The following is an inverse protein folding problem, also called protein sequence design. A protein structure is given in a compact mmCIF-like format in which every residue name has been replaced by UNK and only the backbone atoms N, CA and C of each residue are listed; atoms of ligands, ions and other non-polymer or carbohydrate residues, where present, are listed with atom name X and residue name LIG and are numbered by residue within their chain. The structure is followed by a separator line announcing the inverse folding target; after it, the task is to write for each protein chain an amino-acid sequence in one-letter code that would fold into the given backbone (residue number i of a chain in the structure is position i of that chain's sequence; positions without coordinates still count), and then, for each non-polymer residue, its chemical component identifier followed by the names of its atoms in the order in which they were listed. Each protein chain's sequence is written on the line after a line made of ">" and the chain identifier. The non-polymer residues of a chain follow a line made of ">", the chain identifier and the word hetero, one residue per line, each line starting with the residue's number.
data_IF_977736931467
#
_entry.id   IF_977736931467
#
_cell.length_a   1.000
_cell.length_b   1.000
_cell.length_c   1.000
_cell.angle_alpha   90.00
_cell.angle_beta   90.00
_cell.angle_gamma   90.00
#
_symmetry.space_group_name_H-M   'P 1'
#
loop_
_entity.id
_entity.type
_entity.pdbx_description
1 polymer ?
#
# COMPACT_ATOMS: atom_id res chain seq x y z
N UNK A 1 -22.16 -25.69 -6.88
CA UNK A 1 -23.21 -24.79 -7.55
C UNK A 1 -24.17 -25.21 -8.72
N UNK A 2 -25.60 -24.61 -9.01
CA UNK A 2 -26.31 -25.66 -9.90
C UNK A 2 -26.40 -24.61 -11.32
N UNK A 3 -26.43 -24.58 -12.00
CA UNK A 3 -26.95 -23.60 -12.72
C UNK A 3 -28.61 -23.79 -13.66
N UNK A 4 -28.90 -24.14 -12.12
CA UNK A 4 -30.63 -24.20 -12.33
C UNK A 4 -30.85 -23.44 -11.08
N UNK A 5 -32.11 -22.38 -11.62
CA UNK A 5 -32.53 -21.90 -10.12
C UNK A 5 -33.41 -23.09 -8.79
N UNK A 6 -33.11 -23.98 -9.17
CA UNK A 6 -33.62 -25.10 -8.05
C UNK A 6 -32.48 -25.76 -7.34
N UNK A 7 -33.45 -25.62 -6.22
CA UNK A 7 -32.31 -26.12 -4.96
C UNK A 7 -32.86 -27.27 -4.57
N UNK A 8 -32.33 -28.64 -4.45
CA UNK A 8 -32.93 -29.87 -3.97
C UNK A 8 -32.11 -30.02 -2.34
N UNK A 9 -32.75 -30.59 -2.06
CA UNK A 9 -32.42 -31.19 -0.62
C UNK A 9 -33.56 -31.95 0.11
N UNK A 10 -32.62 -33.46 0.90
CA UNK A 10 -33.00 -34.28 1.15
C UNK A 10 -32.52 -34.27 2.74
N UNK A 11 -33.37 -34.68 3.21
CA UNK A 11 -33.04 -35.62 4.89
C UNK A 11 -32.38 -36.30 5.29
N UNK A 12 -31.27 -36.73 5.89
CA UNK A 12 -30.21 -38.00 6.30
C UNK A 12 -31.54 -39.07 5.89
N UNK A 13 -32.49 -39.31 6.47
CA UNK A 13 -33.48 -40.50 6.48
C UNK A 13 -34.68 -40.89 5.63
N UNK A 14 -34.56 -39.74 4.55
CA UNK A 14 -35.39 -39.95 3.46
C UNK A 14 -34.91 -40.44 2.14
N UNK A 15 -35.09 -41.01 1.39
CA UNK A 15 -34.72 -41.31 0.24
C UNK A 15 -34.85 -40.55 -0.89
N UNK A 16 -35.91 -39.22 -0.98
CA UNK A 16 -35.76 -38.60 -2.12
C UNK A 16 -35.72 -37.47 -1.87
N UNK A 17 -35.21 -36.81 -3.21
CA UNK A 17 -34.76 -35.20 -3.03
C UNK A 17 -36.01 -34.22 -2.96
N UNK A 18 -36.56 -33.50 -2.14
CA UNK A 18 -37.35 -32.58 -2.25
C UNK A 18 -36.79 -30.79 -2.84
N UNK A 19 -37.71 -30.70 -3.97
CA UNK A 19 -37.40 -29.18 -4.38
C UNK A 19 -37.97 -27.99 -3.42
N UNK A 20 -36.92 -27.34 -3.37
CA UNK A 20 -37.01 -26.26 -1.84
C UNK A 20 -37.72 -25.19 -3.09
N UNK A 21 -38.09 -23.68 -1.88
CA UNK A 21 -38.93 -23.09 -2.84
C UNK A 21 -38.10 -21.78 -2.63
N UNK A 22 -36.61 -21.78 -3.33
CA UNK A 22 -36.09 -20.61 -2.23
C UNK A 22 -35.52 -19.25 -3.54
N UNK A 23 -36.02 -19.43 -4.60
CA UNK A 23 -35.74 -18.37 -5.42
C UNK A 23 -37.93 -18.40 -6.31
N UNK A 24 -37.71 -17.07 -6.55
CA UNK A 24 -38.93 -16.63 -7.45
C UNK A 24 -38.33 -16.47 -9.24
N UNK A 25 -37.09 -16.45 -9.36
CA UNK A 25 -37.27 -16.06 -10.77
C UNK A 25 -35.77 -17.18 -11.55
N UNK A 26 -36.30 -17.48 -13.05
CA UNK A 26 -35.93 -18.24 -13.54
C UNK A 26 -34.37 -17.81 -14.07
N UNK A 27 -33.59 -18.71 -14.15
CA UNK A 27 -32.43 -18.36 -14.72
C UNK A 27 -31.00 -18.27 -14.16
N UNK A 28 -31.06 -18.05 -12.65
CA UNK A 28 -29.76 -18.05 -11.41
C UNK A 28 -28.84 -18.71 -11.24
N UNK A 29 -27.63 -18.56 -11.37
CA UNK A 29 -26.81 -19.99 -10.79
C UNK A 29 -26.61 -19.11 -9.68
N UNK A 30 -26.51 -20.34 -8.32
CA UNK A 30 -26.60 -21.15 -7.17
C UNK A 30 -25.28 -20.75 -6.91
N UNK A 31 -24.18 -19.68 -6.53
CA UNK A 31 -22.29 -19.75 -5.99
C UNK A 31 -22.03 -20.36 -5.20
N UNK A 32 -23.59 -20.12 -3.44
CA UNK A 32 -22.74 -20.41 -2.24
C UNK A 32 -23.82 -21.10 -1.45
N UNK A 33 -23.58 -21.89 -0.87
CA UNK A 33 -24.43 -22.68 0.41
C UNK A 33 -23.61 -22.38 1.39
N UNK A 34 -24.05 -21.71 2.71
CA UNK A 34 -23.45 -21.66 4.22
C UNK A 34 -24.40 -21.93 5.03
N UNK A 35 -24.10 -23.23 5.31
CA UNK A 35 -24.85 -23.59 6.55
C UNK A 35 -24.21 -22.76 7.78
N UNK A 36 -25.40 -21.88 8.59
CA UNK A 36 -24.43 -21.25 9.49
C UNK A 36 -24.54 -21.38 10.81
N UNK A 37 -23.99 -21.08 11.93
CA UNK A 37 -23.75 -21.95 13.52
C UNK A 37 -24.98 -21.67 14.03
N UNK A 38 -26.72 -21.07 13.64
CA UNK A 38 -27.50 -20.75 14.24
C UNK A 38 -28.73 -21.47 13.90
N UNK A 39 -27.84 -22.84 12.94
CA UNK A 39 -28.72 -23.37 12.86
C UNK A 39 -29.67 -23.57 11.31
N UNK A 40 -29.48 -22.12 10.81
CA UNK A 40 -30.02 -21.90 9.61
C UNK A 40 -29.07 -21.40 8.22
N UNK A 41 -29.87 -21.37 7.34
CA UNK A 41 -28.49 -22.04 5.94
C UNK A 41 -29.08 -20.62 4.93
N UNK A 42 -27.86 -19.97 4.60
CA UNK A 42 -27.65 -19.05 3.87
C UNK A 42 -27.25 -19.47 2.40
N UNK A 43 -27.77 -18.57 1.57
CA UNK A 43 -27.80 -18.76 0.31
C UNK A 43 -27.34 -17.20 -0.67
N UNK A 44 -26.70 -17.42 -1.61
CA UNK A 44 -26.53 -16.48 -2.64
C UNK A 44 -27.14 -16.80 -3.98
N UNK A 45 -27.24 -15.52 -4.55
CA UNK A 45 -27.86 -16.38 -6.11
C UNK A 45 -27.53 -14.92 -7.09
N UNK A 46 -27.10 -15.21 -8.18
CA UNK A 46 -26.74 -14.13 -9.36
C UNK A 46 -28.34 -13.57 -9.71
N UNK A 47 -27.80 -12.22 -9.69
CA UNK A 47 -29.05 -10.89 -9.10
C UNK A 47 -30.20 -11.34 -7.91
N UNK A 48 -29.64 -11.78 -7.56
CA UNK A 48 -30.81 -11.84 -6.40
C UNK A 48 -30.73 -11.79 -4.77
N UNK A 49 -31.43 -11.71 -4.09
CA UNK A 49 -30.84 -11.41 -2.24
C UNK A 49 -30.54 -12.01 -2.17
N UNK A 50 -29.57 -11.76 -1.28
CA UNK A 50 -29.03 -13.21 0.35
C UNK A 50 -30.45 -13.45 0.79
N UNK A 51 -30.39 -14.86 0.58
CA UNK A 51 -32.11 -15.92 1.19
C UNK A 51 -31.15 -16.77 2.26
N UNK A 52 -31.98 -16.52 3.38
CA UNK A 52 -32.18 -17.44 4.77
C UNK A 52 -32.92 -18.84 4.40
N UNK A 53 -32.24 -20.00 4.49
CA UNK A 53 -33.41 -21.06 4.62
C UNK A 53 -33.40 -21.61 5.97
N UNK A 54 -34.34 -22.47 5.97
CA UNK A 54 -34.01 -22.70 7.33
C UNK A 54 -34.62 -24.15 7.46
N UNK A 55 -33.88 -25.22 7.43
CA UNK A 55 -33.53 -26.98 6.90
C UNK A 55 -34.49 -28.13 7.32
N UNK A 56 -35.13 -27.17 8.19
CA UNK A 56 -36.64 -28.01 9.28
C UNK A 56 -38.06 -28.37 8.15
N UNK A 57 -38.20 -27.62 7.13
CA UNK A 57 -39.53 -27.09 6.64
C UNK A 57 -38.99 -26.64 5.46
N UNK A 58 -37.78 -26.23 4.90
CA UNK A 58 -36.79 -25.78 3.86
C UNK A 58 -38.30 -24.39 2.86
N UNK A 59 -38.19 -23.81 4.28
CA UNK A 59 -38.83 -22.48 3.68
C UNK A 59 -37.85 -21.64 3.81
N UNK A 60 -37.68 -20.57 2.85
CA UNK A 60 -36.96 -19.47 2.43
C UNK A 60 -37.45 -17.89 2.54
N UNK A 61 -36.62 -17.13 3.14
CA UNK A 61 -36.74 -15.97 3.38
C UNK A 61 -35.48 -14.90 2.67
N UNK A 62 -36.20 -13.74 2.59
CA UNK A 62 -34.82 -12.67 2.61
C UNK A 62 -34.45 -12.41 3.82
N UNK A 63 -32.91 -12.28 4.01
CA UNK A 63 -32.13 -11.95 5.00
C UNK A 63 -32.18 -10.38 4.82
N UNK A 64 -33.25 -9.99 6.06
CA UNK A 64 -33.51 -8.71 6.36
C UNK A 64 -32.25 -7.41 6.66
N UNK A 65 -31.99 -7.45 6.07
CA UNK A 65 -30.51 -6.27 6.73
C UNK A 65 -31.30 -4.59 7.06
N UNK A 66 -30.57 -4.28 8.46
CA UNK A 66 -31.44 -3.58 9.31
C UNK A 66 -30.85 -2.00 8.64
N UNK A 67 -29.80 -1.96 7.01
CA UNK A 67 -29.59 -0.83 6.54
C UNK A 67 -30.23 -0.97 5.09
N UNK A 68 -30.37 0.35 4.31
CA UNK A 68 -31.05 0.66 3.46
C UNK A 68 -29.72 0.86 2.15
N UNK A 69 -28.24 0.62 2.34
CA UNK A 69 -27.13 1.11 1.99
C UNK A 69 -27.27 -0.27 1.05
N UNK A 70 -27.63 -1.52 1.66
CA UNK A 70 -27.64 -2.73 0.85
C UNK A 70 -28.60 -2.43 -0.55
N UNK A 71 -29.56 -1.81 -0.97
CA UNK A 71 -30.19 -1.48 -2.08
C UNK A 71 -29.77 -0.91 -3.05
N UNK A 72 -29.01 -0.04 -2.22
CA UNK A 72 -27.61 1.07 -3.26
C UNK A 72 -26.37 0.30 -3.53
N UNK A 73 -26.03 -0.75 -3.02
CA UNK A 73 -24.69 -1.49 -3.39
C UNK A 73 -25.46 -2.13 -5.16
N UNK A 74 -26.78 -3.22 -4.54
CA UNK A 74 -27.59 -3.65 -5.67
C UNK A 74 -27.73 -3.17 -7.14
N UNK A 75 -28.62 -1.73 -6.43
CA UNK A 75 -29.19 -1.21 -7.41
C UNK A 75 -28.29 -0.02 -8.34
N UNK A 76 -27.05 -0.09 -8.39
CA UNK A 76 -25.87 0.74 -9.23
C UNK A 76 -25.31 -0.63 -10.08
N UNK A 77 -25.33 -1.64 -9.59
CA UNK A 77 -24.80 -2.62 -10.52
C UNK A 77 -25.11 -4.10 -10.14
N UNK A 78 -24.80 -4.79 -11.32
CA UNK A 78 -25.69 -6.33 -11.37
C UNK A 78 -24.63 -7.37 -9.81
N UNK A 79 -25.94 -7.49 -8.98
CA UNK A 79 -25.03 -8.04 -8.06
C UNK A 79 -24.14 -9.37 -8.47
N UNK A 80 -23.62 -10.15 -8.54
CA UNK A 80 -23.15 -10.92 -8.63
C UNK A 80 -22.04 -11.72 -7.27
N UNK A 81 -22.94 -12.56 -6.01
CA UNK A 81 -21.71 -13.12 -5.08
C UNK A 81 -21.07 -13.96 -5.66
N UNK A 82 -19.75 -14.63 -5.48
CA UNK A 82 -19.02 -15.41 -6.10
C UNK A 82 -18.63 -16.06 -4.47
N UNK A 83 -18.46 -15.83 -3.34
CA UNK A 83 -18.34 -16.50 -2.51
C UNK A 83 -19.32 -16.10 -1.19
N UNK A 84 -19.49 -17.15 -0.02
CA UNK A 84 -20.16 -16.47 0.64
C UNK A 84 -19.02 -17.16 2.37
N UNK A 85 -19.20 -16.80 3.58
CA UNK A 85 -18.34 -17.36 4.87
C UNK A 85 -18.81 -16.84 5.88
N UNK A 86 -19.32 -17.58 6.49
CA UNK A 86 -19.18 -17.01 7.80
C UNK A 86 -18.05 -17.08 9.06
N UNK A 87 -17.69 -16.07 9.71
CA UNK A 87 -16.57 -16.02 10.57
C UNK A 87 -16.74 -16.63 11.66
N UNK A 88 -15.82 -16.92 13.10
CA UNK A 88 -15.58 -17.21 13.85
C UNK A 88 -16.12 -16.70 15.19
N UNK A 89 -16.49 -15.29 14.81
CA UNK A 89 -17.66 -14.60 15.74
C UNK A 89 -19.13 -14.44 14.80
N UNK A 90 -19.27 -15.28 13.91
CA UNK A 90 -20.68 -15.34 13.20
C UNK A 90 -21.04 -14.02 12.38
N UNK A 91 -20.25 -13.28 12.05
CA UNK A 91 -20.45 -12.49 11.03
C UNK A 91 -20.10 -13.12 9.79
N UNK A 92 -20.76 -12.87 8.36
CA UNK A 92 -20.99 -13.17 7.60
C UNK A 92 -20.39 -12.57 6.45
N UNK A 93 -18.90 -12.76 5.45
CA UNK A 93 -18.51 -12.08 4.79
C UNK A 93 -19.09 -12.77 3.04
N UNK A 94 -19.34 -11.70 2.52
CA UNK A 94 -19.41 -12.08 1.12
C UNK A 94 -18.82 -11.18 0.21
N UNK A 95 -18.33 -12.17 -0.77
CA UNK A 95 -17.25 -11.61 -1.95
C UNK A 95 -18.35 -11.50 -3.14
N UNK A 96 -17.86 -10.49 -3.81
CA UNK A 96 -18.93 -9.95 -5.35
C UNK A 96 -17.68 -9.67 -6.25
N UNK A 97 -18.54 -9.96 -7.59
CA UNK A 97 -17.85 -9.36 -8.73
C UNK A 97 -18.05 -7.98 -8.44
N UNK A 98 -17.02 -6.99 -8.79
CA UNK A 98 -17.41 -5.49 -9.01
C UNK A 98 -18.06 -4.69 -7.99
N UNK A 99 -18.53 -5.62 -7.32
CA UNK A 99 -19.35 -4.05 -5.74
C UNK A 99 -17.92 -4.64 -4.28
N UNK A 100 -17.15 -5.36 -4.54
CA UNK A 100 -15.96 -5.91 -3.26
C UNK A 100 -16.47 -6.83 -2.29
N UNK A 101 -16.14 -6.91 -1.04
CA UNK A 101 -16.13 -7.72 -0.13
C UNK A 101 -17.23 -6.82 0.83
N UNK A 102 -18.44 -7.50 1.47
CA UNK A 102 -19.93 -7.27 1.90
C UNK A 102 -19.25 -7.61 3.34
N UNK A 103 -19.39 -7.10 4.27
CA UNK A 103 -19.25 -7.57 5.58
C UNK A 103 -21.33 -7.36 5.92
N UNK A 104 -21.72 -8.54 7.09
CA UNK A 104 -22.62 -8.26 7.47
C UNK A 104 -21.79 -8.74 9.29
N UNK A 105 -22.37 -7.66 9.46
CA UNK A 105 -22.89 -7.71 11.16
C UNK A 105 -23.83 -8.73 11.96
N UNK A 106 -23.09 -9.73 12.68
CA UNK A 106 -24.29 -10.22 13.36
C UNK A 106 -25.45 -9.97 14.15
N UNK A 107 -24.34 -8.90 14.95
CA UNK A 107 -24.32 -8.27 16.37
C UNK A 107 -25.46 -6.72 16.11
N UNK A 108 -25.44 -6.23 14.88
CA UNK A 108 -26.19 -4.95 14.27
C UNK A 108 -26.99 -5.98 13.13
N UNK A 109 -26.96 -6.60 12.67
CA UNK A 109 -28.24 -7.26 11.33
C UNK A 109 -27.75 -6.17 10.31
N UNK A 110 -26.72 -5.00 10.30
CA UNK A 110 -26.50 -4.09 9.12
C UNK A 110 -25.24 -4.82 7.87
N UNK A 111 -25.15 -4.67 6.80
CA UNK A 111 -24.43 -4.86 6.17
C UNK A 111 -23.74 -3.90 5.35
N UNK A 112 -22.24 -3.90 5.16
CA UNK A 112 -21.73 -2.76 4.67
C UNK A 112 -20.38 -3.12 3.72
N UNK A 113 -19.98 -2.55 3.15
CA UNK A 113 -18.92 -2.23 2.19
C UNK A 113 -17.51 -2.20 2.45
N UNK A 114 -16.70 -2.89 2.67
CA UNK A 114 -15.05 -3.15 3.28
C UNK A 114 -14.70 -3.12 2.13
N UNK A 115 -14.44 -1.04 2.16
CA UNK A 115 -12.97 -0.98 1.16
C UNK A 115 -11.44 -0.95 1.72
N UNK A 116 -10.48 -1.01 0.09
CA UNK A 116 -9.68 -1.03 0.73
C UNK A 116 -8.51 -2.65 0.21
N UNK A 117 -9.76 -3.46 -0.25
CA UNK A 117 -9.23 -5.27 -1.39
C UNK A 117 -8.23 -4.72 -2.19
N UNK A 118 -7.62 -5.57 -2.83
CA UNK A 118 -6.65 -5.78 -3.77
C UNK A 118 -7.28 -5.04 -5.33
N UNK A 119 -8.95 -5.62 -5.32
CA UNK A 119 -9.47 -5.70 -6.42
C UNK A 119 -11.33 -5.78 -5.79
N UNK A 120 -11.88 -5.17 -6.69
CA UNK A 120 -13.49 -5.38 -6.11
C UNK A 120 -14.31 -6.81 -6.94
N UNK A 121 -13.16 -7.31 -7.62
CA UNK A 121 -13.76 -8.67 -7.81
C UNK A 121 -13.07 -9.97 -6.64
N UNK A 122 -13.93 -10.17 -6.22
CA UNK A 122 -13.13 -10.97 -4.80
C UNK A 122 -13.70 -12.55 -5.50
N UNK A 123 -13.13 -13.58 -5.17
CA UNK A 123 -13.58 -14.77 -5.57
C UNK A 123 -13.28 -15.68 -4.59
N UNK A 124 -12.74 -15.42 -3.07
CA UNK A 124 -12.82 -16.83 -2.19
C UNK A 124 -12.59 -15.93 -0.88
N UNK A 125 -12.83 -16.48 0.20
CA UNK A 125 -12.54 -15.97 2.30
C UNK A 125 -12.46 -17.22 2.64
N UNK A 126 -11.37 -16.58 3.82
CA UNK A 126 -10.78 -17.49 4.64
C UNK A 126 -10.55 -16.38 5.97
N UNK A 127 -10.92 -17.16 6.55
CA UNK A 127 -10.29 -16.63 8.20
C UNK A 127 -9.08 -16.89 8.69
N UNK A 128 -7.83 -16.21 9.36
CA UNK A 128 -7.05 -17.06 9.55
C UNK A 128 -7.20 -17.06 11.55
N UNK A 129 -6.14 -17.71 12.15
CA UNK A 129 -6.33 -17.84 13.44
C UNK A 129 -6.67 -16.77 15.05
N UNK A 130 -6.44 -15.78 14.20
CA UNK A 130 -6.18 -14.66 15.11
C UNK A 130 -7.73 -13.77 14.36
N UNK A 131 -8.30 -14.27 13.54
CA UNK A 131 -9.37 -13.60 12.91
C UNK A 131 -9.58 -12.86 12.11
N UNK A 132 -8.21 -12.27 11.45
CA UNK A 132 -8.40 -11.59 10.16
C UNK A 132 -9.34 -12.15 8.98
N UNK A 133 -9.11 -11.20 8.42
CA UNK A 133 -10.30 -11.96 7.23
C UNK A 133 -9.22 -11.48 6.13
N UNK A 134 -9.07 -13.02 4.84
CA UNK A 134 -8.26 -13.04 3.59
C UNK A 134 -9.11 -13.25 2.62
N UNK A 135 -9.03 -12.57 1.58
CA UNK A 135 -10.06 -12.63 0.25
C UNK A 135 -9.14 -12.43 -0.35
N UNK A 136 -8.84 -13.03 -1.45
CA UNK A 136 -8.87 -13.76 -2.49
C UNK A 136 -9.25 -12.94 -3.39
N UNK A 137 -8.39 -12.76 -4.51
CA UNK A 137 -9.22 -11.65 -5.64
C UNK A 137 -8.81 -11.66 -7.27
N UNK A 138 -9.61 -10.90 -8.00
CA UNK A 138 -8.75 -11.40 -9.62
C UNK A 138 -7.64 -10.59 -9.77
N UNK A 139 -6.89 -9.64 -8.80
CA UNK A 139 -6.14 -8.94 -8.52
C UNK A 139 -5.32 -8.89 -7.51
N UNK A 140 -4.72 -9.99 -6.67
CA UNK A 140 -3.96 -10.18 -5.47
C UNK A 140 -4.47 -10.92 -4.42
N UNK A 141 -4.07 -10.86 -3.20
CA UNK A 141 -4.67 -11.47 -1.59
C UNK A 141 -4.75 -10.40 -0.69
N UNK A 142 -6.25 -9.90 -0.39
CA UNK A 142 -5.94 -9.21 0.48
C UNK A 142 -6.18 -9.79 1.92
N UNK A 143 -5.59 -9.23 3.33
CA UNK A 143 -5.40 -9.53 4.32
C UNK A 143 -6.38 -8.18 4.78
N UNK A 144 -7.62 -8.45 5.84
CA UNK A 144 -8.20 -7.47 6.54
C UNK A 144 -8.19 -7.84 7.85
N UNK A 145 -7.41 -6.76 8.35
CA UNK A 145 -7.26 -6.53 10.68
C UNK A 145 -8.28 -5.93 10.58
N UNK A 146 -8.88 -6.68 11.65
CA UNK A 146 -10.47 -6.67 11.72
C UNK A 146 -9.94 -5.81 13.41
N UNK A 147 -8.74 -5.43 14.11
CA UNK A 147 -8.36 -4.43 15.18
C UNK A 147 -7.85 -2.99 14.51
N UNK A 148 -7.25 -3.17 12.94
CA UNK A 148 -7.09 -1.91 12.83
C UNK A 148 -8.16 -1.43 11.74
N UNK A 149 -8.93 -2.04 11.26
CA UNK A 149 -10.09 -2.19 10.11
C UNK A 149 -9.32 -1.54 8.44
N UNK A 150 -8.48 -2.51 8.61
CA UNK A 150 -7.65 -1.97 7.37
C UNK A 150 -6.95 -3.24 6.13
N UNK A 151 -7.22 -3.01 5.25
CA UNK A 151 -6.48 -3.89 4.17
C UNK A 151 -4.92 -3.59 4.64
N UNK A 152 -4.23 -5.15 4.19
CA UNK A 152 -2.90 -5.17 3.48
C UNK A 152 -2.65 -6.03 2.64
N UNK A 153 -2.10 -5.67 1.02
CA UNK A 153 -2.46 -6.81 -0.19
C UNK A 153 -1.21 -7.04 -0.32
N UNK A 154 -1.52 -7.77 -1.21
CA UNK A 154 -0.14 -8.90 -1.33
C UNK A 154 -0.32 -9.44 -2.78
N UNK A 155 0.82 -9.45 -3.28
CA UNK A 155 0.70 -9.85 -5.22
C UNK A 155 1.77 -11.04 -5.40
N UNK A 156 2.06 -11.52 -6.59
CA UNK A 156 2.95 -12.54 -6.85
C UNK A 156 4.46 -11.69 -6.61
N UNK A 157 4.75 -10.39 -6.95
CA UNK A 157 5.77 -9.87 -6.27
C UNK A 157 6.13 -10.25 -4.02
N UNK A 158 5.26 -10.31 -3.83
CA UNK A 158 4.88 -10.17 -2.46
C UNK A 158 5.46 -12.34 -2.28
N UNK A 159 5.35 -13.30 -3.25
CA UNK A 159 5.80 -14.30 -2.53
C UNK A 159 4.65 -15.31 -3.14
N UNK A 160 3.23 -15.07 -3.46
CA UNK A 160 2.06 -15.58 -3.73
C UNK A 160 2.72 -16.46 -5.34
N UNK A 161 1.75 -17.63 -4.99
CA UNK A 161 1.90 -18.37 -6.67
C UNK A 161 1.54 -17.16 -8.04
N UNK A 162 0.28 -16.29 -7.80
CA UNK A 162 0.08 -15.37 -8.69
C UNK A 162 -1.08 -14.78 -7.87
N UNK A 163 -1.05 -13.68 -8.80
CA UNK A 163 -2.61 -12.31 -8.48
C UNK A 163 -3.85 -12.90 -8.91
N UNK A 164 -4.28 -13.95 -9.43
CA UNK A 164 -5.54 -14.16 -9.50
C UNK A 164 -6.34 -15.40 -9.20
N UNK A 165 -7.09 -15.52 -8.07
CA UNK A 165 -7.64 -16.26 -8.15
C UNK A 165 -8.90 -16.80 -8.45
N UNK A 166 -9.24 -17.60 -8.22
CA UNK A 166 -10.47 -18.72 -8.40
C UNK A 166 -11.66 -18.53 -7.62
N UNK A 167 -12.78 -18.70 -7.92
CA UNK A 167 -14.08 -18.75 -7.06
C UNK A 167 -14.13 -19.84 -6.10
N UNK A 168 -14.24 -19.56 -4.68
CA UNK A 168 -14.08 -21.06 -3.91
C UNK A 168 -13.30 -21.43 -3.85
N UNK A 169 -11.94 -21.19 -3.88
CA UNK A 169 -10.80 -21.76 -4.28
C UNK A 169 -10.21 -22.08 -3.18
N UNK A 170 -10.75 -21.24 -2.03
CA UNK A 170 -9.69 -20.87 -0.43
C UNK A 170 -10.32 -22.56 0.18
N UNK A 171 -9.43 -22.70 1.18
CA UNK A 171 -9.75 -23.72 2.37
C UNK A 171 -8.61 -23.33 3.67
N UNK A 172 -8.90 -23.47 4.85
CA UNK A 172 -7.95 -23.21 5.63
C UNK A 172 -7.53 -24.94 6.45
N UNK A 173 -6.17 -25.07 6.46
CA UNK A 173 -5.86 -26.54 7.17
C UNK A 173 -5.77 -26.62 8.59
N UNK A 174 -6.09 -27.79 8.96
CA UNK A 174 -6.01 -27.98 10.99
C UNK A 174 -4.95 -27.67 11.46
N UNK A 175 -3.76 -26.96 10.75
CA UNK A 175 -2.75 -26.71 11.51
C UNK A 175 -2.73 -25.42 11.03
N UNK A 176 -3.73 -24.31 11.03
CA UNK A 176 -3.88 -23.29 10.38
C UNK A 176 -3.79 -22.64 9.06
N UNK A 177 -2.82 -23.00 8.28
CA UNK A 177 -2.13 -23.08 7.34
C UNK A 177 -3.30 -22.82 5.97
N UNK A 178 -3.52 -21.18 5.50
CA UNK A 178 -4.11 -21.10 4.22
C UNK A 178 -3.82 -21.46 2.95
N UNK A 179 -4.69 -21.82 2.14
CA UNK A 179 -4.71 -22.33 0.80
C UNK A 179 -5.65 -21.69 -0.21
N UNK A 180 -4.83 -21.13 -1.31
CA UNK A 180 -5.86 -20.57 -2.32
C UNK A 180 -5.28 -21.03 -3.12
N UNK A 181 -6.30 -21.15 -4.06
CA UNK A 181 -6.59 -21.54 -5.85
C UNK A 181 -6.48 -20.74 -6.29
N UNK A 182 -5.39 -20.09 -7.43
CA UNK A 182 -4.91 -19.46 -8.88
C UNK A 182 -4.76 -19.68 -9.91
N UNK A 183 -4.79 -19.04 -10.84
CA UNK A 183 -4.24 -19.55 -11.96
C UNK A 183 -2.91 -19.85 -12.59
N UNK A 184 -2.20 -19.81 -11.62
CA UNK A 184 -0.99 -20.28 -11.57
C UNK A 184 -0.49 -21.36 -10.32
N UNK A 185 -1.75 -22.04 -9.86
CA UNK A 185 -1.92 -23.22 -9.32
C UNK A 185 -1.87 -23.01 -7.82
N UNK A 186 -1.12 -23.62 -6.90
CA UNK A 186 -1.96 -23.36 -5.22
C UNK A 186 -0.77 -22.09 -4.09
N UNK A 187 -1.41 -20.86 -4.15
CA UNK A 187 -0.74 -20.40 -2.68
C UNK A 187 -1.10 -20.74 -1.45
N UNK A 188 -0.07 -21.27 -1.00
CA UNK A 188 -0.46 -21.56 1.12
C UNK A 188 0.58 -20.97 1.54
N UNK A 189 0.32 -20.67 2.89
CA UNK A 189 1.31 -19.98 3.59
C UNK A 189 0.37 -20.16 4.96
N UNK A 190 1.09 -20.17 5.94
CA UNK A 190 0.90 -19.54 7.58
C UNK A 190 0.85 -18.34 7.83
N UNK A 191 -0.72 -17.72 8.39
CA UNK A 191 -1.05 -16.11 8.34
C UNK A 191 -0.02 -16.24 9.34
N UNK A 192 0.72 -16.82 10.22
CA UNK A 192 1.71 -16.00 10.86
C UNK A 192 3.44 -15.92 10.81
N UNK A 193 3.35 -16.38 9.53
CA UNK A 193 4.81 -16.54 8.93
C UNK A 193 4.88 -15.19 8.25
N UNK A 194 3.81 -14.62 8.00
CA UNK A 194 3.37 -13.52 6.88
C UNK A 194 3.94 -11.87 7.49
N UNK A 195 5.25 -11.57 7.35
CA UNK A 195 6.20 -10.64 8.08
C UNK A 195 4.62 -9.54 7.31
N UNK A 196 4.36 -8.67 8.13
CA UNK A 196 3.49 -7.48 7.43
C UNK A 196 4.51 -6.02 7.54
N UNK A 197 5.68 -6.32 7.46
CA UNK A 197 6.65 -5.44 7.04
C UNK A 197 7.90 -5.47 6.58
N UNK A 198 7.96 -5.42 5.45
CA UNK A 198 9.21 -5.04 4.52
C UNK A 198 10.26 -4.01 5.03
N UNK A 199 11.65 -4.37 5.21
CA UNK A 199 12.52 -3.44 5.68
C UNK A 199 13.06 -3.65 4.22
N UNK A 200 13.05 -2.57 3.71
CA UNK A 200 13.67 -2.28 2.19
C UNK A 200 14.64 -1.34 2.60
N UNK A 201 16.15 -1.90 2.28
CA UNK A 201 16.98 -0.97 1.80
C UNK A 201 17.49 0.43 1.16
N UNK A 202 17.60 1.49 1.61
CA UNK A 202 17.53 2.87 0.88
C UNK A 202 18.46 3.12 1.04
N UNK A 203 19.50 3.23 0.02
CA UNK A 203 20.56 3.55 -0.88
C UNK A 203 20.98 4.94 -1.30
N UNK A 204 21.97 5.58 -1.12
CA UNK A 204 22.55 6.67 -1.68
C UNK A 204 23.11 6.15 -3.10
N UNK A 205 23.16 6.29 -4.63
CA UNK A 205 23.70 5.78 -5.56
C UNK A 205 24.59 6.67 -6.10
N UNK A 206 24.52 7.90 -6.74
CA UNK A 206 25.42 8.88 -7.11
C UNK A 206 25.42 10.38 -6.88
N UNK A 207 26.77 10.97 -6.78
CA UNK A 207 26.43 12.19 -7.14
C UNK A 207 26.76 12.74 -8.43
N UNK A 208 26.06 13.72 -9.22
CA UNK A 208 26.49 14.17 -9.82
C UNK A 208 26.57 15.95 -9.40
N UNK A 209 27.98 16.37 -10.26
CA UNK A 209 27.98 17.75 -9.86
C UNK A 209 28.33 18.35 -11.77
N UNK A 210 27.33 19.24 -11.66
CA UNK A 210 27.00 20.11 -13.04
C UNK A 210 26.92 19.13 -14.18
N UNK A 211 26.17 18.10 -13.62
CA UNK A 211 25.99 16.17 -14.50
C UNK A 211 26.76 15.80 -15.06
N UNK A 212 27.85 15.81 -14.16
CA UNK A 212 29.14 14.45 -14.59
C UNK A 212 29.50 14.09 -13.16
N UNK A 213 29.42 13.00 -12.92
CA UNK A 213 29.27 12.10 -12.18
C UNK A 213 30.45 12.06 -11.28
N UNK A 214 30.37 12.28 -10.09
CA UNK A 214 31.67 12.44 -9.01
C UNK A 214 31.81 11.54 -8.46
N UNK A 215 33.15 11.22 -8.78
CA UNK A 215 34.15 9.48 -8.13
C UNK A 215 34.67 10.13 -6.85
N UNK A 216 35.08 9.03 -5.43
CA UNK A 216 35.92 9.55 -5.11
C UNK A 216 37.63 9.42 -5.56
N UNK A 217 37.76 8.97 -6.56
CA UNK A 217 38.92 9.22 -7.16
C UNK A 217 39.42 10.33 -8.11
N UNK A 218 38.30 10.95 -8.66
CA UNK A 218 38.13 11.80 -9.50
C UNK A 218 37.65 13.39 -8.73
N UNK A 219 37.29 13.46 -7.65
CA UNK A 219 36.83 14.60 -7.52
C UNK A 219 36.99 14.89 -5.46
N UNK A 220 37.24 15.97 -5.44
CA UNK A 220 37.49 16.22 -4.01
C UNK A 220 36.20 16.01 -3.01
N UNK A 221 34.93 16.58 -3.92
CA UNK A 221 33.75 16.66 -3.22
C UNK A 221 33.21 15.00 -2.26
N UNK A 222 33.83 13.98 -2.19
CA UNK A 222 33.36 13.10 -1.57
C UNK A 222 34.90 12.31 -1.98
N UNK A 223 34.87 11.65 -0.33
CA UNK A 223 36.45 10.84 -0.23
C UNK A 223 35.71 9.44 -0.40
N UNK A 224 34.49 8.85 -0.16
CA UNK A 224 33.93 7.47 -0.25
C UNK A 224 32.64 7.18 -1.08
N UNK A 225 32.31 6.26 -1.70
CA UNK A 225 30.93 5.96 -2.82
C UNK A 225 29.54 6.56 -1.42
N UNK A 226 28.86 7.21 -2.26
CA UNK A 226 28.02 7.55 -2.11
C UNK A 226 26.94 6.32 -0.59
N UNK A 227 26.93 5.25 -1.29
CA UNK A 227 26.52 3.78 -0.32
C UNK A 227 26.91 3.90 1.14
N UNK A 228 28.33 4.54 1.32
CA UNK A 228 28.81 4.57 2.89
C UNK A 228 28.87 5.69 3.50
N UNK A 229 28.17 6.83 2.69
CA UNK A 229 27.75 8.17 3.69
C UNK A 229 28.64 8.71 4.09
N UNK A 230 29.61 9.06 2.85
CA UNK A 230 30.83 10.30 3.00
C UNK A 230 29.82 12.26 3.13
N UNK A 231 30.46 12.75 3.72
CA UNK A 231 30.36 14.03 3.74
C UNK A 231 30.26 14.58 2.24
N UNK A 232 29.22 15.17 2.04
CA UNK A 232 29.81 15.97 0.23
C UNK A 232 30.12 17.37 0.54
N UNK A 233 31.39 17.60 0.32
CA UNK A 233 31.71 18.68 0.49
C UNK A 233 31.90 19.72 -1.07
N UNK A 234 30.90 20.32 -1.69
CA UNK A 234 30.98 20.76 -2.57
C UNK A 234 31.66 22.81 -2.20
N UNK A 235 32.37 23.04 -3.23
CA UNK A 235 33.00 24.38 -3.53
C UNK A 235 31.30 25.27 -4.01
N UNK A 236 32.20 26.42 -3.52
CA UNK A 236 31.31 27.61 -4.14
C UNK A 236 30.96 27.43 -5.64
N UNK A 237 31.60 26.80 -6.42
CA UNK A 237 31.60 26.90 -7.85
C UNK A 237 30.24 26.22 -8.33
N UNK A 238 30.33 24.83 -7.63
CA UNK A 238 29.79 23.55 -7.86
C UNK A 238 28.40 23.67 -7.16
N UNK A 239 27.58 24.69 -7.81
CA UNK A 239 26.04 24.96 -7.75
C UNK A 239 25.06 24.41 -8.04
N UNK A 240 25.37 23.56 -8.87
CA UNK A 240 24.48 22.59 -9.46
C UNK A 240 24.83 20.96 -9.29
N UNK A 241 24.45 20.30 -8.12
CA UNK A 241 24.58 18.97 -8.25
C UNK A 241 22.80 18.24 -8.27
N UNK A 242 23.13 16.71 -8.07
CA UNK A 242 22.24 16.16 -7.90
C UNK A 242 22.48 14.72 -6.96
N UNK A 243 21.56 14.36 -6.69
CA UNK A 243 21.69 12.98 -5.56
C UNK A 243 20.86 12.14 -6.17
N UNK A 244 21.24 10.81 -6.59
CA UNK A 244 20.38 9.49 -6.72
C UNK A 244 20.35 8.61 -5.94
N UNK A 245 19.25 8.13 -5.55
CA UNK A 245 19.30 7.26 -4.42
C UNK A 245 18.03 6.30 -5.04
N UNK A 246 18.33 5.19 -4.37
CA UNK A 246 16.93 3.76 -4.83
C UNK A 246 17.04 3.11 -3.47
N UNK A 247 16.00 2.46 -3.41
CA UNK A 247 15.35 1.67 -2.34
C UNK A 247 15.72 0.31 -3.19
N UNK A 248 15.96 -0.55 -2.57
CA UNK A 248 16.82 -2.19 -2.78
C UNK A 248 14.99 -2.86 -3.21
N UNK A 249 14.20 -2.77 -3.36
CA UNK A 249 13.31 -3.57 -3.86
C UNK A 249 13.00 -3.87 -4.96
N UNK A 250 13.60 -5.58 -5.23
CA UNK A 250 13.32 -5.83 -6.42
C UNK A 250 12.29 -6.66 -7.08
N UNK A 251 10.69 -6.57 -5.92
CA UNK A 251 9.63 -6.74 -6.09
C UNK A 251 8.82 -6.17 -6.47
N UNK A 252 8.62 -4.99 -6.21
CA UNK A 252 7.98 -3.44 -6.37
C UNK A 252 8.42 -1.99 -6.41
N UNK A 253 9.23 -2.25 -7.30
CA UNK A 253 10.16 -1.15 -7.64
C UNK A 253 9.13 -0.03 -8.23
N UNK A 254 7.92 -0.63 -8.44
CA UNK A 254 6.79 0.62 -8.86
C UNK A 254 6.08 1.47 -7.88
N UNK A 255 5.97 0.52 -6.70
CA UNK A 255 5.42 1.66 -6.24
C UNK A 255 6.12 1.98 -5.09
N UNK A 256 6.95 1.91 -5.19
CA UNK A 256 7.74 3.07 -4.06
C UNK A 256 7.49 4.07 -4.21
N UNK A 257 7.03 5.40 -3.52
CA UNK A 257 7.21 7.05 -3.42
C UNK A 257 8.31 7.08 -2.55
N UNK A 258 9.17 7.89 -3.57
CA UNK A 258 10.35 8.84 -2.57
C UNK A 258 9.47 9.51 -2.59
N UNK A 259 10.01 10.34 -1.24
CA UNK A 259 10.14 11.83 -0.50
C UNK A 259 11.50 12.41 -0.30
N UNK A 260 11.88 13.34 -0.58
CA UNK A 260 13.36 13.89 -0.11
C UNK A 260 12.94 15.64 0.22
N UNK A 261 14.29 16.06 1.15
CA UNK A 261 14.36 17.01 1.74
C UNK A 261 15.74 17.19 2.20
N UNK A 262 16.30 18.62 1.87
CA UNK A 262 17.63 19.44 1.97
C UNK A 262 16.58 20.11 3.20
N UNK A 263 17.34 19.15 5.22
CA UNK A 263 17.04 20.05 5.46
C UNK A 263 17.89 21.32 5.80
N UNK A 264 17.84 22.33 6.78
CA UNK A 264 17.76 23.87 6.09
C UNK A 264 17.99 24.66 5.02
N UNK A 265 17.26 24.10 3.88
CA UNK A 265 16.87 24.80 2.56
C UNK A 265 15.62 24.78 2.22
N UNK A 266 15.22 23.42 2.24
CA UNK A 266 13.38 22.68 1.64
C UNK A 266 12.88 23.28 3.15
N UNK A 267 11.42 23.79 2.83
CA UNK A 267 10.61 24.17 4.11
C UNK A 267 9.78 22.66 4.10
N UNK A 268 9.13 21.89 3.35
CA UNK A 268 8.59 20.65 3.00
C UNK A 268 9.71 19.90 2.41
N UNK A 269 8.49 18.22 2.82
CA UNK A 269 9.03 17.32 1.85
C UNK A 269 9.07 17.32 0.42
N UNK A 270 9.68 17.06 -0.11
CA UNK A 270 9.42 17.14 -1.74
C UNK A 270 8.90 15.28 -2.82
N UNK A 271 7.89 15.60 -2.90
CA UNK A 271 7.37 14.10 -3.79
C UNK A 271 7.91 13.79 -4.72
N UNK A 272 8.98 12.83 -4.87
CA UNK A 272 9.14 12.38 -6.34
C UNK A 272 8.93 11.66 -6.98
N UNK A 273 7.70 11.10 -6.14
CA UNK A 273 6.97 9.88 -6.63
C UNK A 273 8.29 8.27 -6.96
N UNK A 274 8.29 8.10 -8.22
CA UNK A 274 9.18 7.18 -8.84
C UNK A 274 10.55 7.73 -9.32
N UNK A 275 10.53 9.25 -9.62
CA UNK A 275 11.81 9.26 -9.69
C UNK A 275 12.62 9.43 -8.46
N UNK A 276 13.98 9.15 -9.16
CA UNK A 276 15.43 8.50 -7.87
C UNK A 276 16.39 9.69 -7.95
N UNK A 277 16.26 10.75 -8.17
CA UNK A 277 17.22 11.45 -8.53
C UNK A 277 16.68 12.91 -8.43
N UNK A 278 17.19 13.77 -7.10
CA UNK A 278 17.20 14.87 -6.18
C UNK A 278 18.41 15.59 -7.03
N UNK A 279 17.77 17.10 -7.95
CA UNK A 279 18.64 18.13 -8.35
C UNK A 279 18.35 19.16 -7.42
N UNK A 280 19.29 20.19 -6.86
CA UNK A 280 19.58 21.43 -6.37
C UNK A 280 20.46 22.20 -6.97
N UNK A 281 20.17 23.59 -7.13
CA UNK A 281 20.85 24.53 -7.63
C UNK A 281 20.78 25.35 -6.64
N UNK A 282 22.02 26.32 -6.97
CA UNK A 282 22.79 27.48 -6.02
C UNK A 282 22.62 27.21 -3.89
N UNK A 283 22.95 26.59 -4.03
CA UNK A 283 22.56 26.42 -2.25
C UNK A 283 23.28 27.26 -1.52
N UNK A 284 23.21 28.24 -0.97
CA UNK A 284 24.12 28.88 -0.43
C UNK A 284 25.31 28.28 0.48
N UNK A 285 26.19 28.65 1.09
CA UNK A 285 27.45 28.84 1.64
C UNK A 285 26.75 28.29 3.42
N UNK A 286 27.11 26.85 3.59
CA UNK A 286 26.57 26.54 4.85
C UNK A 286 26.46 24.87 4.91
N UNK A 287 25.98 24.02 6.18
CA UNK A 287 25.82 22.79 6.38
C UNK A 287 24.57 21.99 6.17
N UNK A 288 24.19 21.30 5.72
CA UNK A 288 22.78 20.98 5.07
C UNK A 288 22.68 19.64 5.66
N UNK A 289 21.61 18.41 5.74
CA UNK A 289 21.33 17.41 5.86
C UNK A 289 20.24 17.18 4.74
N UNK A 290 20.51 15.91 3.49
CA UNK A 290 19.58 15.71 2.76
C UNK A 290 19.20 13.80 3.47
N UNK A 291 17.86 14.47 3.05
CA UNK A 291 17.10 13.12 3.81
C UNK A 291 16.39 12.38 2.66
N UNK A 292 16.40 11.37 2.19
CA UNK A 292 15.11 10.40 1.47
C UNK A 292 14.38 9.61 2.39
N UNK A 293 13.09 9.58 2.45
CA UNK A 293 12.00 8.63 2.52
C UNK A 293 11.44 7.80 2.04
N UNK A 294 11.09 7.10 2.14
CA UNK A 294 10.28 5.81 0.87
C UNK A 294 9.12 5.60 2.20
N UNK A 295 7.98 5.62 0.80
CA UNK A 295 6.45 4.55 1.60
C UNK A 295 5.78 4.46 0.42
N UNK A 296 4.86 3.35 0.57
CA UNK A 296 4.09 2.53 -0.50
C UNK A 296 3.07 3.53 0.01
N UNK A 297 2.24 3.14 -1.59
CA UNK A 297 0.30 3.82 -1.26
C UNK A 297 -0.60 3.10 -0.36
N UNK A 298 -0.18 1.62 0.26
CA UNK A 298 -0.72 1.32 1.38
C UNK A 298 0.15 1.51 2.63
N UNK A 299 1.31 1.89 3.21
CA UNK A 299 1.78 2.00 4.28
C UNK A 299 2.27 0.99 4.79
N UNK A 300 2.52 0.11 4.19
CA UNK A 300 3.15 -0.94 4.96
C UNK A 300 4.38 -1.75 4.99
N UNK A 301 5.21 -0.42 4.15
CA UNK A 301 6.52 -0.70 4.32
C UNK A 301 6.92 0.37 5.63
N UNK A 302 7.97 0.03 6.02
CA UNK A 302 7.72 1.08 7.01
C UNK A 302 8.44 1.79 6.56
N UNK A 303 8.53 3.46 6.82
CA UNK A 303 9.15 4.11 6.45
C UNK A 303 10.42 4.39 6.96
N UNK A 304 11.71 4.15 5.85
CA UNK A 304 12.42 4.48 6.47
C UNK A 304 13.32 5.34 5.79
N UNK A 305 13.83 6.21 6.46
CA UNK A 305 14.26 7.22 6.19
C UNK A 305 16.06 7.51 6.17
N UNK A 306 16.76 7.61 5.14
CA UNK A 306 18.18 7.21 5.03
C UNK A 306 18.48 9.32 4.90
N UNK A 307 19.97 9.41 5.55
CA UNK A 307 20.32 10.66 5.85
C UNK A 307 21.99 10.96 4.87
N UNK A 308 22.23 12.26 4.73
CA UNK A 308 23.74 12.21 3.98
C UNK A 308 24.01 13.74 4.63
N UNK A 309 25.18 14.09 5.16
CA UNK A 309 25.44 15.79 4.90
C UNK A 309 25.74 16.45 3.79
N UNK A 310 25.41 17.58 3.65
CA UNK A 310 26.03 18.09 2.73
C UNK A 310 26.88 19.87 2.96
N UNK A 311 27.98 19.86 2.36
CA UNK A 311 28.67 20.76 2.57
C UNK A 311 29.01 22.53 1.58
N UNK A 312 28.39 23.20 2.03
CA UNK A 312 28.92 23.95 0.42
C UNK A 312 29.91 24.87 1.28
N UNK A 313 31.02 24.82 0.94
CA UNK A 313 31.96 25.86 1.14
C UNK A 313 31.67 27.50 0.36
N UNK A 314 31.91 28.34 1.62
CA UNK A 314 31.87 29.65 0.98
C UNK A 314 33.11 30.34 0.20
N UNK A 315 32.54 31.10 -0.71
CA UNK A 315 33.33 31.64 -1.72
C UNK A 315 34.54 32.24 -1.24
N UNK A 316 35.48 32.39 -1.84
CA UNK A 316 37.10 33.06 -1.13
C UNK A 316 36.73 34.53 -0.37
N UNK A 317 35.51 35.33 -1.28
CA UNK A 317 35.31 36.50 -1.16
C UNK A 317 34.25 36.78 0.01
N UNK A 318 33.82 35.68 0.24
CA UNK A 318 32.75 36.02 1.54
C UNK A 318 33.18 35.38 2.78
N UNK A 319 34.39 34.79 3.04
CA UNK A 319 34.92 34.56 4.40
C UNK A 319 35.42 35.55 5.19
N UNK A 320 35.74 35.89 6.25
CA UNK A 320 36.38 36.72 7.25
C UNK A 320 37.56 37.73 6.79
N UNK A 321 38.27 36.74 6.82
CA UNK A 321 39.70 37.15 6.25
C UNK A 321 39.41 38.42 4.76
N UNK A 322 38.10 38.07 4.18
CA UNK A 322 38.10 38.95 2.93
C UNK A 322 37.69 40.29 3.34
N UNK A 323 36.85 40.24 4.31
CA UNK A 323 35.97 41.08 4.95
C UNK A 323 36.89 42.37 5.64
N UNK A 324 37.83 41.89 6.56
CA UNK A 324 39.06 42.23 6.67
C UNK A 324 39.90 43.09 5.98
N UNK A 325 40.45 42.49 4.58
CA UNK A 325 41.12 43.24 3.40
C UNK A 325 40.15 43.90 2.86
N UNK A 326 38.85 43.88 2.69
CA UNK A 326 37.79 45.53 2.23
C UNK A 326 37.54 45.83 3.20
N UNK A 327 37.80 46.14 4.50
CA UNK A 327 37.85 47.11 5.38
C UNK A 327 39.10 48.01 5.67
N UNK A 328 40.01 46.79 5.09
CA UNK A 328 41.85 47.98 5.07
C UNK A 328 41.61 48.97 3.76
N UNK A 329 41.22 48.45 2.38
CA UNK A 329 40.97 48.76 1.02
C UNK A 329 40.15 50.39 1.63
N UNK A 330 39.18 49.87 1.91
CA UNK A 330 37.95 51.57 2.74
C UNK A 330 38.46 52.05 3.35
N UNK A 331 39.52 51.37 4.37
CA UNK A 331 40.06 52.75 5.94
C UNK A 331 41.23 53.64 4.37
N UNK A 332 42.11 52.82 3.49
CA UNK A 332 43.28 53.36 2.63
C UNK A 332 42.59 54.53 2.12
N UNK A 333 41.29 54.16 1.51
CA UNK A 333 40.74 55.31 0.16
C UNK A 333 39.91 56.53 1.11
N UNK A 334 39.67 56.15 2.09
CA UNK A 334 39.69 57.00 2.83
C UNK A 334 40.75 58.04 3.82
N UNK A 335 41.76 57.59 3.78
CA UNK A 335 42.54 58.01 3.99
C UNK A 335 43.27 58.97 3.38
N UNK A 336 43.20 58.39 1.91
CA UNK A 336 43.68 59.39 0.81
C UNK A 336 42.45 60.61 0.50
N UNK A 337 41.81 60.36 0.78
CA UNK A 337 40.60 61.36 0.46
C UNK A 337 40.28 62.33 1.62
N UNK A 338 40.96 62.13 2.65
CA UNK A 338 41.18 63.14 3.74
C UNK A 338 42.71 63.58 3.81
N UNK A 339 43.53 63.12 3.19
CA UNK A 339 44.79 63.60 3.15
C UNK A 339 44.41 64.62 1.46
N UNK A 340 44.07 64.11 0.66
CA UNK A 340 43.50 65.37 -0.89
C UNK A 340 42.74 66.13 -0.40
N UNK A 341 41.82 66.27 0.61
CA UNK A 341 40.90 67.25 1.12
C UNK A 341 42.10 67.83 2.09
N UNK A 342 42.46 67.76 2.90
CA UNK A 342 44.53 68.29 3.56
C UNK A 342 44.68 69.43 2.58
N UNK A 343 45.15 68.73 1.05
CA UNK A 343 45.84 69.59 0.47
C UNK A 343 45.26 70.97 -0.56
N UNK A 344 44.17 70.47 -0.27
CA UNK A 344 43.42 71.29 -1.11
C UNK A 344 43.30 72.95 -0.21
N UNK A 345 42.96 72.56 0.86
CA UNK A 345 42.61 73.56 2.17
C UNK A 345 44.16 74.03 2.35
#
# INVERSE_FOLDING_TARGET
>A
GTYSPKLYAKKRKEKEFVQTKVFSWTGTFIPGLLPRNNGKMWTTAFMNPVMQINPDNWESAEVPFENTDWQACIQRSVFIPTDIFEDSRGDVWIGTVSNGLLHYSAATGKIETIEGTPCRDISCIEEDAQGNIWAGTQYGLGKYDRTVGKFTNYYAADGIGGNQFYDRSSCRLPDGTLVFGGTHGLTFFNPMDVSTKREIPLLFEDLKIHNRLARPQDSESIDKHLSYRPDICLDHNQNGFSISFAALDYCEYERVHYYYKMDGFDKYWIDARNNREAYYANLPAGTYTFKVKITNNDKSIVERENSIRVIVKPAPWQTWWAWCIYLLIAAAIIGIFIRAWLRIK
#
